data_IF_442239376915
#
_entry.id   IF_442239376915
#
_cell.length_a   1.000
_cell.length_b   1.000
_cell.length_c   1.000
_cell.angle_alpha   90.00
_cell.angle_beta   90.00
_cell.angle_gamma   90.00
#
_symmetry.space_group_name_H-M   'P 1'
#
loop_
_entity.id
_entity.type
_entity.pdbx_description
1 polymer ?
#
# COMPACT_ATOMS: atom_id res chain seq x y z
N UNK A 1 -16.58 4.12 59.69
CA UNK A 1 -17.46 3.40 61.14
C UNK A 1 -18.85 4.23 61.57
N UNK A 2 -18.64 5.56 61.07
CA UNK A 2 -19.85 6.51 61.32
C UNK A 2 -20.53 7.15 62.77
N UNK A 3 -19.12 6.86 63.28
CA UNK A 3 -19.75 7.47 65.20
C UNK A 3 -18.89 8.79 64.78
N UNK A 4 -19.39 9.06 65.89
CA UNK A 4 -19.20 10.48 66.39
C UNK A 4 -17.40 10.96 66.59
N UNK A 5 -16.52 11.63 66.12
CA UNK A 5 -15.38 11.68 66.45
C UNK A 5 -15.05 12.30 68.25
N UNK A 6 -14.70 11.37 69.14
CA UNK A 6 -14.83 12.21 70.50
C UNK A 6 -14.02 13.44 70.74
N UNK A 7 -14.45 14.83 71.28
CA UNK A 7 -13.45 15.59 71.06
C UNK A 7 -12.24 15.28 72.59
N UNK A 8 -11.41 16.30 72.61
CA UNK A 8 -10.40 16.62 71.25
C UNK A 8 -9.64 15.58 69.96
N UNK A 9 -10.34 14.70 69.64
CA UNK A 9 -9.21 13.36 68.78
C UNK A 9 -9.42 13.47 67.33
N UNK A 10 -8.15 13.60 66.83
CA UNK A 10 -8.14 13.78 65.22
C UNK A 10 -8.87 12.64 64.24
N UNK A 11 -8.69 11.65 64.74
CA UNK A 11 -8.63 10.01 64.59
C UNK A 11 -10.19 9.24 65.19
N UNK A 12 -10.69 8.45 64.72
CA UNK A 12 -11.40 7.61 65.24
C UNK A 12 -10.71 6.36 65.65
N UNK A 13 -10.56 6.12 67.08
CA UNK A 13 -9.64 5.10 67.76
C UNK A 13 -10.31 3.83 67.58
N UNK A 14 -11.72 3.49 66.37
CA UNK A 14 -11.76 2.34 66.38
C UNK A 14 -11.25 2.19 64.76
N UNK A 15 -10.84 3.00 63.91
CA UNK A 15 -10.77 2.93 62.73
C UNK A 15 -9.19 3.43 62.32
N UNK A 16 -8.63 2.24 61.60
CA UNK A 16 -7.37 2.90 61.54
C UNK A 16 -7.01 4.03 60.90
N UNK A 17 -6.08 4.46 61.17
CA UNK A 17 -5.42 6.15 60.81
C UNK A 17 -5.81 6.11 59.04
N UNK A 18 -5.86 7.05 58.48
CA UNK A 18 -6.21 7.03 57.23
C UNK A 18 -4.69 6.71 56.26
N UNK A 19 -4.52 5.81 55.39
CA UNK A 19 -3.16 5.62 54.93
C UNK A 19 -2.71 7.14 54.21
N UNK A 20 -1.04 7.02 54.60
CA UNK A 20 -0.35 8.15 53.81
C UNK A 20 -0.64 8.50 52.21
N UNK A 21 -0.85 9.77 51.97
CA UNK A 21 -0.98 9.64 50.53
C UNK A 21 0.32 9.23 49.70
N UNK A 22 -0.17 8.94 48.91
CA UNK A 22 1.41 7.73 47.85
C UNK A 22 2.67 8.79 47.92
N UNK A 23 3.61 8.39 47.81
CA UNK A 23 4.73 9.07 47.84
C UNK A 23 4.91 9.92 46.50
N UNK A 24 4.15 9.73 45.50
CA UNK A 24 4.18 10.19 44.21
C UNK A 24 2.75 10.10 43.65
N UNK A 25 1.86 11.26 43.83
CA UNK A 25 0.56 11.11 43.23
C UNK A 25 0.62 11.40 41.50
N UNK A 26 1.73 11.95 41.14
CA UNK A 26 2.24 12.28 39.81
C UNK A 26 2.67 10.81 39.09
N UNK A 27 3.31 10.13 39.80
CA UNK A 27 3.62 9.16 38.95
C UNK A 27 2.77 8.27 38.02
N UNK A 28 3.18 9.04 36.89
CA UNK A 28 2.41 8.22 35.56
C UNK A 28 2.88 6.44 35.53
N UNK A 29 2.18 6.20 34.59
CA UNK A 29 2.29 4.76 34.56
C UNK A 29 4.11 4.22 33.90
N UNK A 30 4.16 3.23 35.05
CA UNK A 30 5.54 2.43 35.26
C UNK A 30 5.72 1.81 33.55
N UNK A 31 6.79 2.26 33.17
CA UNK A 31 7.43 1.42 31.76
C UNK A 31 7.19 0.17 31.23
N UNK A 32 7.09 -0.74 32.45
CA UNK A 32 6.60 -2.20 32.40
C UNK A 32 5.40 -2.51 32.16
N UNK A 33 4.53 -1.56 32.81
CA UNK A 33 2.73 -1.44 32.78
C UNK A 33 2.50 -1.07 31.43
N UNK A 34 3.44 -0.03 30.97
CA UNK A 34 3.24 0.70 30.03
C UNK A 34 3.07 -0.17 28.48
N UNK A 35 4.21 -1.09 28.53
CA UNK A 35 4.64 -1.99 27.64
C UNK A 35 3.60 -3.02 27.54
N UNK A 36 3.47 -3.47 29.08
CA UNK A 36 1.92 -4.56 28.69
C UNK A 36 0.99 -4.22 28.27
N UNK A 37 0.16 -2.95 28.64
CA UNK A 37 -0.76 -2.51 27.97
C UNK A 37 -0.83 -2.26 26.25
N UNK A 38 0.21 -1.43 25.61
CA UNK A 38 0.72 -1.67 24.18
C UNK A 38 0.65 -2.73 23.45
N UNK A 39 1.12 -3.67 24.36
CA UNK A 39 1.08 -4.96 24.06
C UNK A 39 -0.32 -6.11 24.03
N UNK A 40 -1.03 -5.81 24.82
CA UNK A 40 -2.47 -5.98 24.63
C UNK A 40 -3.13 -5.49 23.85
N UNK A 41 -2.80 -4.18 23.55
CA UNK A 41 -3.94 -3.44 22.48
C UNK A 41 -3.23 -3.80 20.78
N UNK A 42 -1.84 -3.75 21.05
CA UNK A 42 -1.35 -4.65 19.87
C UNK A 42 -1.64 -6.00 19.19
N UNK A 43 -1.88 -6.93 20.57
CA UNK A 43 -2.57 -8.02 19.97
C UNK A 43 -3.83 -8.15 20.07
N UNK A 44 -4.62 -7.31 20.83
CA UNK A 44 -6.24 -7.17 19.87
C UNK A 44 -6.77 -6.80 18.62
N UNK A 45 -5.80 -5.65 18.25
CA UNK A 45 -5.71 -5.40 17.11
C UNK A 45 -5.65 -6.17 15.71
N UNK A 46 -3.82 -6.99 16.16
CA UNK A 46 -3.75 -8.56 15.21
C UNK A 46 -4.99 -9.38 15.12
N UNK A 47 -5.51 -9.60 16.42
CA UNK A 47 -6.62 -10.87 16.63
C UNK A 47 -8.03 -10.34 15.25
N UNK A 48 -8.30 -9.24 15.31
CA UNK A 48 -9.14 -8.50 14.66
C UNK A 48 -8.91 -8.29 13.02
N UNK A 49 -7.21 -8.02 12.76
CA UNK A 49 -7.31 -8.19 11.77
C UNK A 49 -7.25 -9.49 10.97
N UNK A 50 -6.24 -9.99 11.81
CA UNK A 50 -6.61 -11.88 11.33
C UNK A 50 -8.05 -12.40 10.76
N UNK A 51 -8.77 -11.74 11.75
CA UNK A 51 -10.56 -12.65 12.13
C UNK A 51 -11.49 -11.52 10.66
N UNK A 52 -10.87 -10.44 10.44
CA UNK A 52 -12.01 -9.48 9.47
C UNK A 52 -11.65 -9.44 8.39
N UNK A 53 -9.97 -9.45 8.12
CA UNK A 53 -9.45 -9.07 6.81
C UNK A 53 -8.85 -10.44 6.20
N UNK A 54 -8.62 -11.92 6.59
CA UNK A 54 -8.54 -12.70 6.03
C UNK A 54 -6.87 -13.11 5.54
N UNK A 55 -6.17 -11.76 6.69
CA UNK A 55 -4.85 -12.32 6.25
C UNK A 55 -4.33 -13.30 6.83
N UNK A 56 -3.54 -13.87 6.20
CA UNK A 56 -2.63 -15.41 6.08
C UNK A 56 -1.43 -14.29 6.95
N UNK A 57 -1.01 -14.83 8.08
CA UNK A 57 0.60 -14.04 8.90
C UNK A 57 1.35 -14.69 8.01
N UNK A 58 1.15 -15.99 7.49
CA UNK A 58 2.22 -16.83 6.37
C UNK A 58 2.65 -15.99 5.33
N UNK A 59 2.15 -15.12 4.86
CA UNK A 59 2.02 -14.40 3.31
C UNK A 59 2.85 -13.44 3.68
N UNK A 60 3.03 -12.53 5.02
CA UNK A 60 3.73 -11.32 5.96
C UNK A 60 5.11 -11.77 6.07
N UNK A 61 5.53 -12.94 6.36
CA UNK A 61 6.74 -13.25 6.69
C UNK A 61 7.38 -13.51 5.54
N UNK A 62 7.15 -14.18 4.07
CA UNK A 62 7.66 -14.25 3.30
C UNK A 62 8.12 -13.40 2.34
N UNK A 63 7.49 -11.57 2.32
CA UNK A 63 7.66 -10.56 1.69
C UNK A 63 9.13 -9.71 1.84
N UNK A 64 10.09 -10.78 2.68
CA UNK A 64 11.21 -9.87 3.66
C UNK A 64 12.35 -10.58 2.79
N UNK A 65 12.08 -10.88 1.42
CA UNK A 65 13.40 -11.62 0.42
C UNK A 65 12.74 -11.14 -0.68
N UNK A 66 13.36 -9.98 -1.13
CA UNK A 66 13.73 -9.40 -3.01
C UNK A 66 11.77 -9.39 -3.47
N UNK A 67 11.70 -8.42 -3.54
CA UNK A 67 11.56 -7.35 -4.82
C UNK A 67 10.50 -6.19 -4.79
N UNK A 68 10.87 -4.93 -5.74
CA UNK A 68 10.65 -4.24 -6.28
C UNK A 68 8.78 -3.44 -4.87
N UNK A 69 8.89 -2.16 -4.57
CA UNK A 69 7.93 -1.65 -3.91
C UNK A 69 7.01 -1.29 -4.78
N UNK A 70 6.25 -1.87 -5.40
CA UNK A 70 4.62 -1.13 -5.37
C UNK A 70 4.04 -0.64 -4.69
N UNK A 71 3.80 0.77 -5.02
CA UNK A 71 2.94 1.86 -4.31
C UNK A 71 1.49 1.00 -4.26
N UNK A 72 1.02 0.51 -3.45
CA UNK A 72 -0.53 0.10 -3.15
C UNK A 72 -1.08 1.51 -3.11
N UNK A 73 -0.97 2.21 -4.51
CA UNK A 73 -2.43 3.39 -4.43
C UNK A 73 -3.86 2.33 -4.17
N UNK A 74 -4.67 3.15 -3.08
CA UNK A 74 -6.25 2.69 -2.54
C UNK A 74 -6.79 2.25 -4.17
N UNK A 75 -7.25 0.90 -4.28
CA UNK A 75 -8.35 0.45 -5.36
C UNK A 75 -9.50 1.56 -5.28
N UNK A 76 -9.24 2.61 -6.30
CA UNK A 76 -10.52 3.49 -6.55
C UNK A 76 -11.13 2.73 -8.09
N UNK A 77 -11.74 1.75 -8.23
CA UNK A 77 -12.39 1.09 -9.02
C UNK A 77 -12.76 2.33 -9.79
N UNK A 78 -12.58 2.75 -11.27
CA UNK A 78 -12.99 3.21 -12.57
C UNK A 78 -12.13 4.02 -13.23
N UNK A 79 -10.67 3.96 -13.06
CA UNK A 79 -9.86 4.17 -14.40
C UNK A 79 -9.34 3.84 -15.10
N UNK A 80 -9.57 3.36 -16.62
CA UNK A 80 -9.26 2.23 -17.43
C UNK A 80 -7.78 3.66 -17.54
N UNK A 81 -6.65 3.08 -18.18
CA UNK A 81 -5.26 3.50 -18.05
C UNK A 81 -5.45 3.08 -19.91
N UNK A 82 -5.86 3.88 -20.88
CA UNK A 82 -5.42 3.62 -22.46
C UNK A 82 -4.34 4.34 -22.75
N UNK A 83 -3.45 3.01 -23.58
CA UNK A 83 -2.11 3.74 -24.69
C UNK A 83 -2.52 4.01 -25.77
N UNK A 84 -2.04 5.32 -26.00
CA UNK A 84 -2.09 5.19 -27.84
C UNK A 84 -0.90 6.13 -28.31
N UNK A 85 -0.70 5.86 -29.49
CA UNK A 85 0.34 6.28 -30.45
C UNK A 85 0.39 7.90 -30.65
N UNK A 86 1.45 8.83 -30.21
CA UNK A 86 1.03 10.09 -29.82
C UNK A 86 1.72 11.01 -31.54
N UNK A 87 2.93 10.10 -32.28
CA UNK A 87 3.15 10.94 -33.51
C UNK A 87 2.37 10.40 -34.65
N UNK A 88 1.86 11.13 -35.84
CA UNK A 88 1.61 11.16 -36.90
C UNK A 88 2.32 9.36 -37.24
N UNK A 89 3.16 9.18 -37.63
CA UNK A 89 4.04 7.74 -38.05
C UNK A 89 4.89 7.07 -37.01
N UNK A 90 4.82 5.48 -36.56
CA UNK A 90 5.39 5.18 -35.39
C UNK A 90 5.75 3.72 -35.67
N UNK A 91 7.13 3.40 -35.88
CA UNK A 91 7.47 2.04 -36.45
C UNK A 91 7.44 0.96 -35.48
N UNK A 92 6.98 0.39 -35.88
CA UNK A 92 6.64 -1.05 -34.95
C UNK A 92 8.11 -1.98 -35.36
N UNK A 93 8.67 -2.37 -34.26
CA UNK A 93 9.80 -3.50 -34.97
C UNK A 93 10.04 -4.74 -33.91
N UNK A 94 10.91 -5.14 -34.99
CA UNK A 94 10.81 -6.90 -34.15
C UNK A 94 11.45 -7.09 -33.15
N UNK A 95 12.35 -5.86 -32.99
CA UNK A 95 13.49 -5.83 -31.76
C UNK A 95 13.50 -4.72 -31.19
N UNK A 96 14.07 -4.69 -30.26
CA UNK A 96 13.89 -3.31 -29.15
C UNK A 96 15.17 -1.91 -29.01
N UNK A 97 15.36 -1.90 -30.98
CA UNK A 97 16.54 -1.27 -31.21
C UNK A 97 15.89 -0.36 -32.76
N UNK A 98 17.45 0.68 -33.18
CA UNK A 98 16.98 0.96 -34.23
C UNK A 98 18.06 0.49 -35.44
N UNK A 99 19.08 0.14 -34.87
CA UNK A 99 20.59 -0.23 -36.08
C UNK A 99 19.96 -1.32 -36.19
N UNK A 100 19.85 -2.84 -35.61
CA UNK A 100 19.81 -4.20 -36.65
C UNK A 100 18.45 -4.40 -36.95
N UNK A 101 16.74 -3.68 -36.18
CA UNK A 101 15.89 -4.28 -35.87
C UNK A 101 15.27 -3.97 -37.71
N UNK A 102 14.53 -4.81 -38.23
CA UNK A 102 13.55 -4.76 -39.10
C UNK A 102 12.66 -4.20 -38.38
N UNK A 103 11.91 -3.09 -39.23
CA UNK A 103 10.50 -2.56 -39.18
C UNK A 103 9.37 -3.43 -39.82
N UNK A 104 8.27 -3.85 -38.21
CA UNK A 104 7.47 -5.10 -39.11
C UNK A 104 6.20 -3.94 -39.80
N UNK A 105 5.85 -2.99 -39.48
CA UNK A 105 4.59 -1.91 -39.60
C UNK A 105 4.96 -0.62 -39.34
N UNK A 106 4.05 0.29 -39.79
CA UNK A 106 3.68 1.64 -39.40
C UNK A 106 2.23 1.73 -38.91
N UNK A 107 2.02 2.40 -37.60
CA UNK A 107 1.31 2.74 -36.53
C UNK A 107 1.04 4.32 -37.13
N UNK A 108 -0.17 4.47 -36.94
CA UNK A 108 -1.10 5.73 -37.51
C UNK A 108 -1.34 6.29 -35.72
N UNK A 109 -0.64 7.94 -35.78
CA UNK A 109 -1.71 8.05 -34.64
C UNK A 109 -2.68 8.20 -33.76
N UNK A 110 -3.28 7.99 -33.07
CA UNK A 110 -4.14 7.46 -32.24
C UNK A 110 -4.44 5.98 -31.95
N UNK A 111 -3.36 5.24 -32.60
CA UNK A 111 -3.87 3.49 -32.71
C UNK A 111 -3.75 3.08 -30.70
N UNK A 112 -4.50 2.66 -30.50
CA UNK A 112 -4.90 2.67 -29.39
C UNK A 112 -3.68 0.84 -29.10
N UNK A 113 -3.10 0.62 -28.25
CA UNK A 113 -2.03 0.17 -27.63
C UNK A 113 -2.25 -0.92 -26.04
N UNK A 114 -2.02 -2.03 -26.42
CA UNK A 114 -1.50 -2.67 -25.12
C UNK A 114 -0.17 -2.86 -25.15
N UNK A 115 0.49 -2.70 -23.25
CA UNK A 115 1.63 -3.06 -23.19
C UNK A 115 1.52 -4.74 -22.85
N UNK A 116 2.73 -4.75 -23.57
CA UNK A 116 2.71 -6.33 -22.79
C UNK A 116 3.87 -6.27 -22.15
N UNK A 117 5.10 -5.22 -22.83
CA UNK A 117 6.78 -5.91 -22.18
C UNK A 117 7.36 -4.48 -21.89
N UNK A 118 8.00 -4.00 -20.92
CA UNK A 118 9.02 -3.01 -20.84
C UNK A 118 10.11 -3.28 -21.22
N UNK A 119 11.39 -2.44 -21.96
CA UNK A 119 12.85 -2.92 -21.93
C UNK A 119 13.55 -1.87 -22.05
N UNK A 120 13.62 -1.08 -20.83
CA UNK A 120 14.39 0.23 -21.15
C UNK A 120 13.65 1.18 -22.06
N UNK A 121 13.96 1.92 -23.05
CA UNK A 121 13.20 2.90 -23.63
C UNK A 121 12.20 2.15 -24.64
N UNK A 122 11.97 0.80 -24.79
CA UNK A 122 11.06 0.68 -25.38
C UNK A 122 10.07 -0.43 -25.11
N UNK A 123 8.84 -0.59 -25.52
CA UNK A 123 7.69 -0.93 -24.77
C UNK A 123 7.51 -2.18 -26.20
N UNK A 124 7.42 -3.48 -25.80
CA UNK A 124 6.27 -4.34 -26.41
C UNK A 124 4.93 -4.15 -26.45
N UNK A 125 4.28 -4.18 -27.54
CA UNK A 125 2.42 -3.59 -27.50
C UNK A 125 2.20 -4.58 -28.79
N UNK A 126 1.16 -4.59 -28.22
CA UNK A 126 -0.39 -4.84 -29.02
C UNK A 126 -1.22 -4.01 -29.51
N UNK A 127 -1.15 -3.93 -30.89
CA UNK A 127 -2.39 -2.83 -31.30
C UNK A 127 -3.35 -3.54 -31.19
N UNK A 128 -4.30 -3.18 -30.78
CA UNK A 128 -6.14 -3.19 -31.16
C UNK A 128 -6.49 -3.48 -32.49
N UNK A 129 -7.27 -4.73 -32.71
CA UNK A 129 -7.48 -4.68 -34.16
C UNK A 129 -8.29 -3.92 -34.22
N UNK A 130 -8.56 -3.16 -35.83
CA UNK A 130 -9.65 -2.28 -36.31
C UNK A 130 -10.73 -3.44 -37.16
N UNK A 131 -11.78 -2.75 -37.45
CA UNK A 131 -12.40 -2.89 -38.87
C UNK A 131 -11.86 -3.67 -40.16
N UNK A 132 -10.54 -3.04 -40.00
CA UNK A 132 -10.11 -3.46 -41.67
C UNK A 132 -8.57 -4.18 -41.10
N UNK A 133 -7.96 -3.60 -40.00
CA UNK A 133 -6.78 -4.01 -39.74
C UNK A 133 -6.41 -5.70 -38.63
N UNK A 134 -6.02 -6.67 -39.05
CA UNK A 134 -5.42 -7.06 -37.98
C UNK A 134 -4.57 -6.92 -36.60
N UNK A 135 -4.85 -7.16 -35.48
CA UNK A 135 -3.87 -6.70 -34.42
C UNK A 135 -2.19 -7.07 -34.93
N UNK A 136 -1.45 -6.47 -34.87
CA UNK A 136 -0.12 -6.58 -34.44
C UNK A 136 1.05 -5.99 -33.47
N UNK A 137 1.83 -7.17 -33.46
CA UNK A 137 2.69 -7.16 -32.08
C UNK A 137 4.01 -6.68 -32.40
N UNK A 138 4.64 -6.05 -31.63
CA UNK A 138 6.19 -5.72 -31.64
C UNK A 138 7.01 -5.33 -30.99
N UNK A 139 7.85 -4.52 -31.19
CA UNK A 139 8.45 -3.33 -30.27
C UNK A 139 8.60 -1.60 -31.15
N UNK A 140 8.25 -1.04 -29.78
CA UNK A 140 7.55 0.13 -30.08
C UNK A 140 8.77 1.05 -29.18
N UNK A 141 9.06 2.84 -29.97
CA UNK A 141 9.92 3.82 -28.82
C UNK A 141 8.81 3.87 -27.69
N UNK A 142 9.21 4.06 -26.04
CA UNK A 142 8.06 4.22 -25.29
C UNK A 142 7.47 5.43 -25.22
N UNK A 143 9.06 6.35 -25.73
CA UNK A 143 8.61 7.74 -25.96
C UNK A 143 7.85 8.19 -26.97
N UNK A 144 7.17 7.44 -28.08
CA UNK A 144 6.04 7.51 -28.87
C UNK A 144 4.80 6.97 -28.31
N UNK A 145 4.39 7.08 -27.35
CA UNK A 145 3.52 6.12 -26.11
C UNK A 145 2.90 7.10 -25.43
N UNK A 146 1.78 7.77 -25.58
CA UNK A 146 1.09 8.20 -24.69
C UNK A 146 0.28 7.48 -23.95
N UNK A 147 -0.37 8.11 -22.30
CA UNK A 147 -1.17 7.09 -21.30
C UNK A 147 -2.28 8.23 -21.57
N UNK A 148 -3.60 7.61 -21.43
CA UNK A 148 -4.76 8.73 -21.13
C UNK A 148 -4.97 8.55 -20.07
N UNK A 149 -6.10 8.58 -19.21
CA UNK A 149 -6.20 8.26 -18.10
C UNK A 149 -8.36 8.42 -18.25
N UNK A 150 -8.93 7.28 -18.04
CA UNK A 150 -10.58 7.67 -18.90
C UNK A 150 -11.33 7.38 -17.38
#
# INVERSE_FOLDING_TARGET
CGALLPAPGFFCVRCDPPEPPEPDPEKGLNVSQAYLRIALLTLVFIVIAVVKLEINPLNLFLDSGTDEVSLQVAEDEDYEIFFKVNVSFANLRNKPNTKTSTILFVLNQGTQLEILEKKGKWSKIRSKPGPKEPARTGWLASKLIDSEIK
#
